data_IF_422061566550
#
_entry.id   IF_422061566550
#
_cell.length_a   1.000
_cell.length_b   1.000
_cell.length_c   1.000
_cell.angle_alpha   90.00
_cell.angle_beta   90.00
_cell.angle_gamma   90.00
#
_symmetry.space_group_name_H-M   'P 1'
#
loop_
_entity.id
_entity.type
_entity.pdbx_description
1 polymer ?
#
# COMPACT_ATOMS: atom_id res chain seq x y z
N UNK A 1 -16.20 -18.29 26.87
CA UNK A 1 -16.49 -17.08 26.27
C UNK A 1 -15.25 -15.95 26.31
N UNK A 2 -14.43 -16.16 26.12
CA UNK A 2 -13.49 -15.28 25.60
C UNK A 2 -13.60 -13.97 24.74
N UNK A 3 -14.11 -12.71 25.05
CA UNK A 3 -14.35 -11.77 23.84
C UNK A 3 -12.51 -11.29 24.00
N UNK A 4 -12.31 -11.41 23.12
CA UNK A 4 -10.96 -10.79 22.27
C UNK A 4 -11.03 -9.43 21.81
N UNK A 5 -10.54 -8.68 22.96
CA UNK A 5 -10.66 -6.73 22.76
C UNK A 5 -9.31 -7.03 21.28
N UNK A 6 -10.34 -6.47 20.05
CA UNK A 6 -9.21 -6.98 19.10
C UNK A 6 -9.80 -6.01 17.28
N UNK A 7 -11.05 -5.20 18.16
CA UNK A 7 -11.76 -4.36 17.26
C UNK A 7 -11.34 -2.50 17.26
N UNK A 8 -11.12 -1.66 16.77
CA UNK A 8 -11.00 -0.59 16.49
C UNK A 8 -9.49 -0.47 17.08
N UNK A 9 -8.24 -1.39 16.33
CA UNK A 9 -7.14 -0.32 16.53
C UNK A 9 -7.54 0.96 15.16
N UNK A 10 -7.59 1.79 15.86
CA UNK A 10 -8.11 3.10 15.13
C UNK A 10 -6.82 3.24 13.38
N UNK A 11 -7.92 2.71 12.31
CA UNK A 11 -7.15 2.69 11.14
C UNK A 11 -6.71 4.27 11.47
N UNK A 12 -5.61 4.29 10.99
CA UNK A 12 -5.12 5.69 10.75
C UNK A 12 -5.09 5.80 9.77
N UNK A 13 -5.54 7.74 9.71
CA UNK A 13 -6.18 8.10 8.61
C UNK A 13 -5.58 7.78 7.36
N UNK A 14 -3.96 8.19 7.32
CA UNK A 14 -3.16 8.07 5.92
C UNK A 14 -3.22 6.53 5.42
N UNK A 15 -3.58 5.59 6.00
CA UNK A 15 -3.74 4.54 5.65
C UNK A 15 -4.88 3.76 4.77
N UNK A 16 -5.06 3.49 3.26
CA UNK A 16 -5.58 3.65 2.55
C UNK A 16 -6.05 2.21 2.25
N UNK A 17 -7.05 1.57 2.46
CA UNK A 17 -7.38 0.06 2.15
C UNK A 17 -7.73 0.06 0.89
N UNK A 18 -6.55 -1.27 0.30
CA UNK A 18 -7.19 -1.44 -1.16
C UNK A 18 -8.22 -2.31 -1.11
N UNK A 19 -9.38 -1.91 -2.36
CA UNK A 19 -10.04 -2.88 -2.78
C UNK A 19 -9.24 -4.22 -4.22
N UNK A 20 -10.30 -5.21 -4.27
CA UNK A 20 -9.26 -6.01 -4.83
C UNK A 20 -9.05 -5.86 -6.42
N UNK A 21 -9.38 -5.26 -6.54
CA UNK A 21 -9.00 -4.33 -8.13
C UNK A 21 -8.10 -3.47 -7.82
N UNK A 22 -7.42 -2.70 -6.67
CA UNK A 22 -6.47 -2.18 -6.45
C UNK A 22 -4.92 -2.78 -6.00
N UNK A 23 -5.93 -3.98 -5.84
CA UNK A 23 -4.53 -5.22 -5.20
C UNK A 23 -4.42 -5.58 -6.24
N UNK A 24 -5.12 -5.92 -7.47
CA UNK A 24 -4.72 -6.21 -8.86
C UNK A 24 -3.54 -6.10 -9.62
N UNK A 25 -4.57 -4.93 -10.15
CA UNK A 25 -3.86 -3.60 -10.41
C UNK A 25 -2.21 -3.27 -9.97
N UNK A 26 -2.03 -2.82 -8.63
CA UNK A 26 -0.77 -3.19 -8.19
C UNK A 26 0.24 -4.36 -7.91
N UNK A 27 -0.54 -5.33 -8.34
CA UNK A 27 0.85 -6.73 -8.41
C UNK A 27 0.86 -6.44 -10.05
N UNK A 28 -0.27 -6.47 -10.83
CA UNK A 28 0.13 -6.31 -12.42
C UNK A 28 1.83 -5.20 -12.65
N UNK A 29 1.38 -4.03 -12.05
CA UNK A 29 2.35 -3.13 -12.21
C UNK A 29 3.86 -3.32 -11.38
N UNK A 30 3.51 -3.84 -10.31
CA UNK A 30 5.14 -4.80 -9.86
C UNK A 30 5.48 -5.60 -10.88
N UNK A 31 4.83 -6.42 -11.46
CA UNK A 31 5.57 -7.45 -12.85
C UNK A 31 5.99 -6.91 -13.80
N UNK A 32 4.87 -5.88 -14.16
CA UNK A 32 5.09 -4.83 -15.60
C UNK A 32 6.39 -4.54 -15.28
N UNK A 33 6.99 -3.46 -13.68
CA UNK A 33 8.07 -2.97 -13.43
C UNK A 33 9.28 -3.77 -12.81
N UNK A 34 9.37 -5.05 -13.46
CA UNK A 34 9.95 -6.22 -12.47
C UNK A 34 10.51 -6.32 -11.15
N UNK A 35 9.25 -5.79 -10.46
CA UNK A 35 9.70 -5.85 -8.90
C UNK A 35 10.07 -6.79 -8.49
N UNK A 36 11.20 -6.98 -7.90
CA UNK A 36 11.67 -8.49 -6.82
C UNK A 36 12.08 -8.37 -5.79
N UNK A 37 12.04 -9.05 -5.04
CA UNK A 37 12.21 -8.95 -3.39
C UNK A 37 13.88 -9.05 -3.26
N UNK A 38 14.05 -7.49 -2.80
CA UNK A 38 15.62 -7.18 -2.45
C UNK A 38 16.55 -8.10 -1.60
N UNK A 39 15.82 -9.13 -0.87
CA UNK A 39 15.79 -9.90 0.37
C UNK A 39 16.56 -11.46 -0.05
N UNK A 40 15.47 -11.72 -1.27
CA UNK A 40 15.41 -13.22 -1.87
C UNK A 40 15.02 -13.50 -3.46
N UNK A 41 15.34 -12.18 -4.08
CA UNK A 41 14.94 -12.55 -5.62
C UNK A 41 13.65 -12.83 -5.79
N UNK A 42 12.89 -12.97 -5.37
CA UNK A 42 11.63 -13.45 -5.08
C UNK A 42 10.30 -12.52 -5.78
N UNK A 43 9.41 -12.89 -6.74
CA UNK A 43 8.23 -12.35 -7.32
C UNK A 43 7.01 -11.78 -7.17
N UNK A 44 6.64 -13.41 -5.80
CA UNK A 44 5.42 -13.04 -5.26
C UNK A 44 5.15 -12.66 -3.98
N UNK A 45 4.70 -11.45 -4.04
CA UNK A 45 4.20 -10.92 -2.78
C UNK A 45 2.73 -10.62 -2.55
N UNK A 46 2.04 -10.63 -1.31
CA UNK A 46 1.25 -10.27 -1.16
C UNK A 46 1.36 -8.54 -1.19
N UNK A 47 -0.22 -7.59 -1.34
CA UNK A 47 -0.29 -6.36 -0.91
C UNK A 47 -1.07 -5.88 0.11
N UNK A 48 -0.59 -5.17 0.89
CA UNK A 48 -1.17 -4.49 2.16
C UNK A 48 -1.88 -3.26 1.44
N UNK A 49 -1.79 -2.90 2.86
CA UNK A 49 -2.60 -1.23 2.86
C UNK A 49 -1.58 -0.04 1.71
N UNK A 50 -1.79 0.68 1.36
CA UNK A 50 -1.05 2.23 0.86
C UNK A 50 -1.31 3.01 1.96
N UNK A 51 -0.11 3.80 2.14
CA UNK A 51 0.29 5.03 2.56
C UNK A 51 0.41 6.33 1.57
N UNK A 52 -0.06 7.31 1.85
CA UNK A 52 -0.13 8.38 1.20
C UNK A 52 0.99 9.19 1.32
N UNK A 53 1.98 9.60 0.87
CA UNK A 53 3.37 10.03 0.69
C UNK A 53 3.36 11.75 1.25
N UNK A 54 2.54 11.83 0.27
CA UNK A 54 2.10 13.63 0.14
C UNK A 54 1.63 14.11 1.61
N UNK A 55 1.25 13.47 2.59
CA UNK A 55 1.30 13.66 3.88
C UNK A 55 2.72 14.02 4.87
N UNK A 56 3.80 13.03 4.22
CA UNK A 56 5.37 13.01 5.06
C UNK A 56 6.03 13.86 4.49
N UNK A 57 6.02 14.35 3.48
CA UNK A 57 7.04 14.99 2.60
C UNK A 57 6.49 16.38 1.86
N UNK A 58 6.57 17.54 1.91
CA UNK A 58 6.35 18.69 1.35
C UNK A 58 6.31 18.81 -0.07
N UNK A 59 7.78 17.84 -0.33
CA UNK A 59 7.99 17.99 -2.07
C UNK A 59 7.93 16.37 -2.66
N UNK A 60 7.35 15.79 -1.68
CA UNK A 60 6.95 14.52 -2.69
C UNK A 60 5.56 14.91 -3.22
N UNK A 61 5.00 13.74 -4.66
CA UNK A 61 4.41 14.21 -5.34
C UNK A 61 3.05 13.83 -4.74
N UNK A 62 2.06 14.56 -4.82
CA UNK A 62 0.38 15.04 -4.24
C UNK A 62 -0.17 13.12 -4.75
N UNK A 63 0.10 12.59 -5.89
CA UNK A 63 -0.63 10.90 -6.20
C UNK A 63 0.70 10.15 -5.60
N UNK A 64 1.78 10.73 -4.94
CA UNK A 64 2.65 8.92 -4.25
C UNK A 64 2.29 8.28 -3.52
N UNK A 65 2.18 7.41 -3.45
CA UNK A 65 1.74 6.16 -2.30
C UNK A 65 2.84 5.32 -2.30
N UNK A 66 3.02 4.99 -0.81
CA UNK A 66 3.76 3.63 -0.46
C UNK A 66 2.95 2.69 -0.26
N UNK A 67 2.95 1.41 -1.22
CA UNK A 67 1.90 0.73 -1.00
C UNK A 67 2.80 -0.93 -0.43
N UNK A 68 2.47 -1.16 1.06
CA UNK A 68 2.86 -2.41 1.86
C UNK A 68 2.72 -3.56 1.02
N UNK A 69 3.74 -4.09 0.47
CA UNK A 69 4.64 -5.82 0.00
C UNK A 69 4.70 -6.31 1.41
N UNK A 70 4.46 -7.59 0.80
CA UNK A 70 5.19 -9.16 2.19
C UNK A 70 5.59 -10.16 1.15
N UNK A 71 6.47 -10.14 0.97
CA UNK A 71 7.31 -11.16 -0.10
C UNK A 71 6.81 -12.99 0.63
N UNK A 72 6.14 -13.72 0.26
CA UNK A 72 5.48 -14.82 0.27
C UNK A 72 6.31 -16.26 0.35
N UNK A 73 7.75 -15.94 0.08
CA UNK A 73 8.70 -17.02 0.41
C UNK A 73 8.51 -16.95 1.99
N UNK A 74 8.90 -18.27 2.13
CA UNK A 74 8.53 -18.40 3.75
C UNK A 74 9.99 -18.61 4.46
N UNK A 75 11.04 -18.77 3.68
CA UNK A 75 12.36 -18.59 3.89
C UNK A 75 13.23 -16.85 3.46
N UNK A 76 12.36 -16.07 3.21
CA UNK A 76 12.50 -14.48 2.97
C UNK A 76 13.38 -14.19 4.51
N UNK A 77 14.51 -13.50 4.15
CA UNK A 77 15.19 -12.87 5.44
C UNK A 77 14.44 -11.68 5.90
N UNK A 78 13.56 -11.17 4.65
CA UNK A 78 13.23 -9.85 5.12
C UNK A 78 12.05 -9.61 4.20
N UNK A 79 10.92 -10.66 4.79
CA UNK A 79 9.82 -10.58 3.99
C UNK A 79 9.05 -9.25 3.59
N UNK A 80 8.79 -8.13 4.62
CA UNK A 80 7.82 -7.14 4.53
C UNK A 80 8.68 -6.34 3.94
N UNK A 81 8.32 -5.57 2.83
CA UNK A 81 9.12 -4.37 2.45
C UNK A 81 7.54 -3.40 1.55
N UNK A 82 8.22 -2.27 0.96
CA UNK A 82 6.99 -1.39 0.06
C UNK A 82 7.60 -1.21 -0.63
N UNK A 83 6.93 -0.22 -1.76
CA UNK A 83 6.79 0.22 -3.09
C UNK A 83 6.04 1.08 -3.12
N UNK A 84 7.07 2.34 -4.08
CA UNK A 84 5.88 3.55 -4.65
C UNK A 84 5.85 3.60 -5.78
N UNK A 85 4.47 4.02 -5.63
CA UNK A 85 3.60 3.91 -6.81
C UNK A 85 2.50 4.92 -7.30
N UNK A 86 2.44 5.22 -8.14
CA UNK A 86 1.30 6.63 -8.97
C UNK A 86 0.43 6.19 -8.42
N UNK A 87 -0.91 7.00 -7.82
CA UNK A 87 -2.48 6.23 -7.50
C UNK A 87 -3.16 6.39 -8.95
N UNK A 88 -2.67 7.08 -9.67
CA UNK A 88 -3.41 6.86 -10.76
C UNK A 88 -2.93 5.38 -11.87
N UNK A 89 -1.73 4.98 -11.10
CA UNK A 89 -1.77 3.72 -12.07
C UNK A 89 -2.37 2.37 -11.44
N UNK A 90 -2.82 2.55 -9.90
CA UNK A 90 -3.65 1.46 -9.20
C UNK A 90 -5.00 1.22 -8.59
N UNK A 91 -5.37 3.24 -8.21
CA UNK A 91 -6.10 3.64 -7.66
C UNK A 91 -7.26 3.26 -8.37
N UNK A 92 -8.70 3.09 -8.40
CA UNK A 92 -9.92 3.70 -8.55
C UNK A 92 -9.94 5.29 -8.81
N UNK A 93 -10.68 5.96 -9.37
CA UNK A 93 -11.37 7.38 -9.31
C UNK A 93 -11.96 7.79 -7.72
N UNK A 94 -12.75 6.61 -7.18
CA UNK A 94 -13.29 6.78 -6.07
C UNK A 94 -12.53 6.76 -4.85
N UNK A 95 -11.56 5.76 -4.65
CA UNK A 95 -10.09 5.57 -3.76
C UNK A 95 -9.13 6.47 -3.97
N UNK A 96 -9.21 7.44 -4.85
CA UNK A 96 -8.31 8.41 -5.24
C UNK A 96 -8.85 9.78 -4.75
N UNK A 97 -10.17 10.18 -4.70
CA UNK A 97 -11.33 10.66 -4.52
C UNK A 97 -10.70 10.95 -2.48
N UNK A 98 -11.23 9.90 -1.98
CA UNK A 98 -10.90 9.26 -0.79
C UNK A 98 -9.76 9.53 0.24
N UNK A 99 -8.91 8.76 -0.93
CA UNK A 99 -7.07 9.28 -0.18
C UNK A 99 -7.44 11.31 -0.63
N UNK A 100 -7.30 11.55 -1.32
CA UNK A 100 -7.06 13.02 -1.22
C UNK A 100 -8.10 13.97 0.00
N UNK A 101 -9.39 13.63 -0.20
CA UNK A 101 -10.02 13.98 0.83
C UNK A 101 -9.56 13.66 2.91
N UNK A 102 -8.78 12.45 2.76
CA UNK A 102 -8.11 12.06 3.96
C UNK A 102 -7.15 13.23 4.20
N UNK A 103 -6.15 13.21 3.01
CA UNK A 103 -5.14 14.53 2.84
C UNK A 103 -5.46 15.50 3.24
N UNK A 104 -6.48 16.16 2.81
CA UNK A 104 -6.91 17.68 3.51
C UNK A 104 -7.79 17.54 4.57
N UNK A 105 -7.91 16.52 5.29
CA UNK A 105 -8.10 16.31 6.93
C UNK A 105 -7.28 16.65 7.64
N UNK A 106 -5.86 15.99 7.29
CA UNK A 106 -5.00 16.11 7.90
C UNK A 106 -3.96 17.06 8.22
N UNK A 107 -4.30 17.75 7.51
CA UNK A 107 -3.40 19.26 7.43
C UNK A 107 -3.90 20.55 8.09
#
# INVERSE_FOLDING_TARGET
MTQGAGEHVGVRPELINLDAAAHQRALELIAVKGGHCEACGGTDFAIGDALIMGFLFLDEDADAYLVALTCRNPECPKPRTAIRLSGNDFLSEDQRAQAMSLRSSIA
#
